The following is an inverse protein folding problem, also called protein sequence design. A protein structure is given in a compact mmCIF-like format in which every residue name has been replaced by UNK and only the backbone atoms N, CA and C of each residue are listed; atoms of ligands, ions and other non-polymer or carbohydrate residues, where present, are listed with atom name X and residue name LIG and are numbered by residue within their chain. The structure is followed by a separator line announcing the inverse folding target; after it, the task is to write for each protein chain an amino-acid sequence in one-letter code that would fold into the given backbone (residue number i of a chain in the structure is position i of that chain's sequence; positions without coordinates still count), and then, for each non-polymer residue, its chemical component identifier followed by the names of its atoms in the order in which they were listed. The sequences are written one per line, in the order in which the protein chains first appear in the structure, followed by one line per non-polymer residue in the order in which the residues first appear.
data_IF_774697450781
#
_entry.id   IF_774697450781
#
_cell.length_a   1.000
_cell.length_b   1.000
_cell.length_c   1.000
_cell.angle_alpha   90.00
_cell.angle_beta   90.00
_cell.angle_gamma   90.00
#
_symmetry.space_group_name_H-M   'P 1'
#
loop_
_entity.id
_entity.type
_entity.pdbx_description
1 polymer ?
#
# COMPACT_ATOMS: atom_id res chain seq x y z
N UNK A 1 -15.78 -8.35 -1.28
CA UNK A 1 -16.26 -9.71 -1.93
C UNK A 1 -17.65 -9.96 -1.74
N UNK A 2 -18.52 -10.03 -2.39
CA UNK A 2 -19.97 -10.44 -1.91
C UNK A 2 -19.64 -12.04 -1.33
N UNK A 3 -20.42 -12.36 0.00
CA UNK A 3 -20.59 -12.83 0.51
C UNK A 3 -21.62 -14.33 -0.43
N UNK A 4 -22.16 -14.03 -1.21
CA UNK A 4 -22.92 -14.66 -2.03
C UNK A 4 -22.17 -15.68 -3.02
N UNK A 5 -20.94 -15.11 -3.23
CA UNK A 5 -20.20 -15.18 -4.53
C UNK A 5 -19.64 -16.34 -4.68
N UNK A 6 -20.59 -17.23 -5.59
CA UNK A 6 -19.68 -19.30 -5.07
C UNK A 6 -18.10 -19.43 -5.53
N UNK A 7 -17.79 -20.63 -4.96
CA UNK A 7 -16.41 -20.31 -4.87
C UNK A 7 -16.37 -20.60 -6.13
N UNK A 8 -14.80 -20.49 -6.98
CA UNK A 8 -14.23 -20.36 -7.62
C UNK A 8 -14.34 -21.62 -8.28
N UNK A 9 -14.66 -22.05 -9.47
CA UNK A 9 -14.10 -23.65 -9.99
C UNK A 9 -12.92 -24.06 -9.87
N UNK A 10 -12.27 -25.06 -9.34
CA UNK A 10 -10.71 -25.71 -9.08
C UNK A 10 -10.10 -25.20 -10.83
N UNK A 11 -10.66 -25.32 -11.93
CA UNK A 11 -9.83 -25.17 -13.10
C UNK A 11 -9.41 -23.69 -13.31
N UNK A 12 -10.33 -22.90 -12.95
CA UNK A 12 -10.08 -21.26 -12.32
C UNK A 12 -8.60 -21.15 -11.75
N UNK A 13 -9.05 -21.44 -10.22
CA UNK A 13 -8.03 -21.11 -9.64
C UNK A 13 -6.31 -21.79 -9.98
N UNK A 14 -6.36 -22.91 -10.87
CA UNK A 14 -5.21 -23.45 -11.43
C UNK A 14 -4.44 -22.70 -12.26
N UNK A 15 -5.74 -22.14 -13.75
CA UNK A 15 -4.99 -21.04 -14.44
C UNK A 15 -4.85 -19.56 -13.83
N UNK A 16 -5.43 -19.36 -12.68
CA UNK A 16 -4.64 -17.99 -12.46
C UNK A 16 -2.93 -18.50 -11.74
N UNK A 17 -3.39 -19.71 -10.81
CA UNK A 17 -1.97 -19.86 -10.04
C UNK A 17 -0.96 -19.95 -11.32
N UNK A 18 -1.20 -20.42 -12.33
CA UNK A 18 -0.29 -20.80 -14.08
C UNK A 18 0.30 -19.51 -14.14
N UNK A 19 -0.94 -18.73 -14.55
CA UNK A 19 -0.38 -17.24 -14.67
C UNK A 19 0.37 -16.28 -14.12
N UNK A 20 0.17 -16.76 -12.79
CA UNK A 20 1.32 -15.99 -11.71
C UNK A 20 2.83 -16.93 -11.39
N UNK A 21 2.59 -18.11 -11.70
CA UNK A 21 3.57 -18.67 -11.59
C UNK A 21 4.68 -18.55 -12.97
N UNK A 22 3.53 -18.46 -14.16
CA UNK A 22 4.51 -18.18 -15.36
C UNK A 22 5.02 -16.46 -15.22
N UNK A 23 4.44 -15.68 -15.00
CA UNK A 23 4.56 -14.48 -14.52
C UNK A 23 5.61 -13.96 -13.88
N UNK A 24 5.83 -15.03 -12.53
CA UNK A 24 7.20 -15.21 -11.53
C UNK A 24 8.70 -15.39 -12.44
N UNK A 25 8.33 -16.45 -13.25
CA UNK A 25 9.65 -17.34 -13.72
C UNK A 25 10.14 -16.16 -14.87
N UNK A 26 9.24 -15.86 -15.72
CA UNK A 26 9.77 -15.10 -16.56
C UNK A 26 10.20 -13.59 -16.42
N UNK A 27 9.51 -13.22 -15.28
CA UNK A 27 10.00 -12.10 -14.39
C UNK A 27 11.55 -11.86 -13.84
N UNK A 28 11.76 -13.27 -13.14
CA UNK A 28 12.98 -13.60 -12.69
C UNK A 28 14.09 -13.59 -14.01
N UNK A 29 13.67 -14.04 -14.75
CA UNK A 29 14.28 -14.89 -16.23
C UNK A 29 15.02 -12.75 -16.57
N UNK A 30 13.66 -12.35 -16.57
CA UNK A 30 14.05 -10.54 -17.07
C UNK A 30 15.46 -9.93 -16.50
N UNK A 31 14.92 -9.91 -15.01
CA UNK A 31 15.54 -9.43 -13.80
C UNK A 31 17.26 -9.92 -14.26
N UNK A 32 17.54 -11.44 -14.00
CA UNK A 32 18.58 -11.77 -14.27
C UNK A 32 19.34 -11.63 -15.34
N UNK A 33 18.38 -11.32 -16.74
CA UNK A 33 18.92 -10.65 -18.04
C UNK A 33 19.82 -9.31 -17.76
N UNK A 34 18.73 -8.45 -17.17
CA UNK A 34 19.01 -6.92 -16.91
C UNK A 34 20.61 -6.88 -15.85
N UNK A 35 20.25 -7.83 -14.52
CA UNK A 35 21.36 -7.57 -13.77
C UNK A 35 23.29 -8.10 -14.62
N UNK A 36 23.04 -9.03 -15.22
CA UNK A 36 24.07 -9.38 -16.38
C UNK A 36 24.64 -8.02 -16.97
N UNK A 37 23.58 -6.91 -17.09
CA UNK A 37 24.06 -6.02 -18.21
C UNK A 37 24.27 -4.58 -17.30
N UNK A 38 24.56 -5.01 -15.76
CA UNK A 38 24.50 -3.86 -15.01
C UNK A 38 23.53 -3.10 -14.71
N UNK A 39 22.00 -2.98 -15.08
CA UNK A 39 20.96 -2.41 -15.23
C UNK A 39 19.79 -3.02 -14.31
N UNK A 40 19.42 -1.79 -12.84
CA UNK A 40 18.71 -2.21 -11.95
C UNK A 40 17.04 -2.03 -12.48
N UNK A 41 16.37 -2.73 -11.85
CA UNK A 41 15.28 -2.73 -12.18
C UNK A 41 14.51 -1.88 -10.81
N UNK A 42 13.96 -0.57 -10.90
CA UNK A 42 13.21 -0.05 -9.75
C UNK A 42 11.77 -0.44 -9.95
N UNK A 43 10.75 -0.62 -8.87
CA UNK A 43 9.61 -1.10 -8.85
C UNK A 43 8.77 0.04 -8.21
N UNK A 44 7.96 0.22 -8.44
CA UNK A 44 6.87 1.20 -7.65
C UNK A 44 5.90 0.78 -7.10
N UNK A 45 5.42 0.90 -5.78
CA UNK A 45 4.18 0.57 -4.34
C UNK A 45 3.53 1.95 -4.24
N UNK A 46 1.83 1.44 -4.33
CA UNK A 46 1.78 2.82 -3.60
C UNK A 46 1.26 2.28 -2.29
N UNK A 47 1.40 3.94 -1.43
CA UNK A 47 1.14 3.90 0.17
C UNK A 47 -0.09 3.19 0.71
N UNK A 48 -1.18 3.22 0.07
CA UNK A 48 -2.19 2.71 0.20
C UNK A 48 -2.63 1.72 -0.41
N UNK A 49 -3.61 1.01 -0.30
CA UNK A 49 -4.08 -0.18 -1.25
C UNK A 49 -5.85 0.26 -1.65
N UNK A 50 -6.05 -0.30 -2.52
CA UNK A 50 -7.66 -0.37 -3.07
C UNK A 50 -8.43 -0.96 -1.81
N UNK A 51 -9.61 -0.49 -1.78
CA UNK A 51 -10.56 -1.08 -1.03
C UNK A 51 -11.20 -2.43 -1.99
N UNK A 52 -10.95 -2.74 -2.40
CA UNK A 52 -11.43 -3.92 -3.28
C UNK A 52 -10.55 -4.64 -3.53
N UNK A 53 -9.18 -4.59 -3.06
CA UNK A 53 -7.95 -5.44 -2.77
C UNK A 53 -7.77 -6.86 -2.12
N UNK A 54 -7.25 -8.01 -2.33
CA UNK A 54 -7.51 -9.03 -1.66
C UNK A 54 -7.24 -8.99 0.16
N UNK A 55 -6.15 -7.69 0.22
CA UNK A 55 -5.94 -7.67 1.55
C UNK A 55 -6.56 -7.31 2.13
N UNK A 56 -8.04 -5.99 1.88
CA UNK A 56 -8.92 -6.14 2.34
C UNK A 56 -10.10 -6.30 2.28
N UNK A 57 -9.95 -7.88 1.91
CA UNK A 57 -10.93 -8.90 1.83
C UNK A 57 -10.46 -9.75 2.91
N UNK A 58 -9.22 -9.96 3.20
CA UNK A 58 -8.89 -10.83 4.01
C UNK A 58 -7.45 -10.99 4.97
N UNK A 59 -8.02 -9.29 5.15
CA UNK A 59 -6.71 -9.21 6.27
C UNK A 59 -7.66 -7.54 6.92
N UNK A 60 -9.06 -7.44 7.03
CA UNK A 60 -9.76 -6.36 7.25
C UNK A 60 -9.22 -5.01 8.34
N UNK A 61 -8.84 -6.42 9.15
CA UNK A 61 -8.01 -6.12 10.64
C UNK A 61 -6.92 -4.77 10.47
N UNK A 62 -6.25 -4.98 9.31
CA UNK A 62 -5.18 -4.35 9.14
C UNK A 62 -5.59 -2.58 8.67
N UNK A 63 -6.96 -2.32 8.95
CA UNK A 63 -7.56 -1.29 8.39
C UNK A 63 -8.61 -0.56 9.18
N UNK A 64 -9.05 0.63 9.35
CA UNK A 64 -9.59 1.30 10.08
C UNK A 64 -11.52 1.93 9.81
N UNK A 65 -12.05 0.24 10.54
CA UNK A 65 -13.20 0.02 10.01
C UNK A 65 -14.32 0.24 11.30
N UNK A 66 -15.49 0.82 10.85
CA UNK A 66 -16.63 0.86 11.67
C UNK A 66 -16.93 -0.42 12.58
N UNK A 67 -17.54 -0.21 13.71
CA UNK A 67 -18.13 -1.65 14.04
C UNK A 67 -19.09 -2.75 12.90
N UNK A 68 -19.22 -2.19 12.02
CA UNK A 68 -19.99 -2.75 10.66
C UNK A 68 -18.91 -3.60 9.76
N UNK A 69 -17.86 -3.22 9.66
CA UNK A 69 -17.16 -3.86 8.34
C UNK A 69 -16.76 -2.42 7.53
N UNK A 70 -17.86 -1.34 7.32
CA UNK A 70 -17.07 -0.25 6.31
C UNK A 70 -16.02 0.44 7.09
N UNK A 71 -15.05 0.92 5.90
CA UNK A 71 -14.38 1.97 6.22
C UNK A 71 -14.81 3.22 7.01
N UNK A 72 -14.29 3.53 8.62
CA UNK A 72 -14.38 4.68 9.30
C UNK A 72 -14.14 5.45 8.49
N UNK A 73 -13.15 6.13 8.09
CA UNK A 73 -12.25 6.90 7.18
C UNK A 73 -11.65 6.35 5.67
N UNK A 74 -11.43 7.61 5.23
CA UNK A 74 -10.46 7.24 3.96
C UNK A 74 -9.36 8.22 3.68
N UNK A 75 -8.39 7.68 3.02
CA UNK A 75 -7.39 8.40 2.67
C UNK A 75 -7.62 9.87 1.69
N UNK A 76 -6.94 10.63 1.08
CA UNK A 76 -7.10 12.25 0.84
C UNK A 76 -5.86 13.03 0.89
N UNK A 77 -6.03 14.14 0.18
CA UNK A 77 -5.54 15.10 0.78
C UNK A 77 -6.24 16.51 0.85
N UNK A 78 -5.59 17.38 1.56
CA UNK A 78 -6.42 18.84 2.12
C UNK A 78 -6.61 19.56 0.33
N UNK A 79 -7.85 20.18 0.53
CA UNK A 79 -6.89 21.61 -0.19
C UNK A 79 -5.78 22.16 -0.41
N UNK A 80 -5.87 22.56 -1.44
CA UNK A 80 -4.53 23.19 -1.71
C UNK A 80 -4.77 24.03 -3.09
N UNK A 81 -3.50 24.47 -3.40
CA UNK A 81 -3.32 25.55 -4.90
C UNK A 81 -3.88 24.86 -6.52
N UNK A 82 -4.01 23.51 -6.56
CA UNK A 82 -4.75 22.82 -7.76
C UNK A 82 -6.10 22.60 -7.48
N UNK A 83 -6.41 22.49 -6.13
CA UNK A 83 -7.86 22.01 -5.51
C UNK A 83 -8.54 22.28 -4.66
N UNK A 84 -9.84 23.23 -4.75
CA UNK A 84 -9.75 23.62 -3.69
C UNK A 84 -11.02 22.79 -2.59
N UNK A 85 -11.21 21.46 -3.02
CA UNK A 85 -12.10 20.75 -2.40
C UNK A 85 -11.52 19.98 -1.94
N UNK A 86 -9.73 19.84 -2.47
CA UNK A 86 -8.41 18.76 -1.79
C UNK A 86 -8.98 17.45 -2.83
N UNK A 87 -8.33 16.08 -2.69
CA UNK A 87 -8.61 15.35 -2.93
C UNK A 87 -9.47 14.20 -2.36
N UNK A 88 -10.33 13.58 -2.79
CA UNK A 88 -11.11 12.46 -1.56
C UNK A 88 -10.55 11.13 -2.51
N UNK A 89 -9.55 10.41 -2.56
CA UNK A 89 -9.14 9.08 -3.18
C UNK A 89 -9.87 7.63 -2.89
N UNK A 90 -10.28 7.20 -1.28
CA UNK A 90 -11.38 6.65 -0.89
C UNK A 90 -10.72 5.32 -0.86
N UNK A 91 -9.16 5.44 -0.44
CA UNK A 91 -8.10 4.01 0.10
C UNK A 91 -8.43 4.30 1.37
N UNK A 92 -8.69 2.54 1.86
CA UNK A 92 -8.65 2.41 3.52
C UNK A 92 -7.58 2.89 3.92
N UNK A 93 -7.36 3.67 5.20
CA UNK A 93 -6.22 4.00 6.46
C UNK A 93 -6.45 2.48 7.18
N UNK A 94 -4.61 2.67 7.06
CA UNK A 94 -3.93 1.41 8.03
C UNK A 94 -4.53 1.92 9.69
N UNK A 95 -4.87 0.95 10.33
CA UNK A 95 -4.94 0.95 11.57
C UNK A 95 -3.60 0.78 12.40
N UNK A 96 -2.99 1.94 12.72
CA UNK A 96 -2.01 2.12 13.44
C UNK A 96 -1.83 2.14 14.86
N UNK A 97 -3.40 2.66 15.36
CA UNK A 97 -3.28 2.54 17.09
C UNK A 97 -3.91 1.33 16.97
N UNK A 98 -5.05 0.71 16.79
CA UNK A 98 -5.37 -0.82 17.19
C UNK A 98 -4.88 -1.94 16.45
N UNK A 99 -4.32 -2.23 15.84
CA UNK A 99 -3.03 -3.26 14.88
C UNK A 99 -2.12 -2.69 14.67
N UNK A 100 -1.21 -1.95 15.14
CA UNK A 100 -0.11 -1.52 14.71
C UNK A 100 1.03 -2.41 14.43
N UNK A 101 1.12 -3.90 15.28
CA UNK A 101 2.45 -5.02 14.49
C UNK A 101 1.38 -5.94 13.18
N UNK A 102 0.42 -5.99 13.55
CA UNK A 102 -0.37 -6.19 12.13
C UNK A 102 0.10 -5.78 10.83
N UNK A 103 0.37 -4.24 10.58
CA UNK A 103 0.31 -3.77 9.93
C UNK A 103 1.66 -3.56 9.43
N UNK A 104 2.75 -3.67 10.59
CA UNK A 104 4.08 -3.65 10.47
C UNK A 104 4.30 -4.88 9.94
N UNK A 105 3.91 -5.65 10.39
CA UNK A 105 4.13 -7.60 9.65
C UNK A 105 3.43 -7.31 7.75
N UNK A 106 2.53 -6.90 7.66
CA UNK A 106 2.05 -6.29 6.80
C UNK A 106 3.14 -5.68 5.54
N UNK A 107 3.50 -4.60 6.30
CA UNK A 107 4.53 -3.83 5.39
C UNK A 107 6.16 -4.61 5.25
N UNK A 108 6.60 -5.07 5.91
CA UNK A 108 7.55 -6.18 6.05
C UNK A 108 7.46 -7.24 4.67
N UNK A 109 6.45 -7.64 4.90
CA UNK A 109 6.18 -9.12 4.08
C UNK A 109 6.47 -8.37 2.67
N UNK A 110 5.39 -6.97 2.36
CA UNK A 110 5.01 -6.47 1.04
C UNK A 110 6.78 -6.00 0.93
N UNK A 111 7.20 -5.26 1.50
CA UNK A 111 9.11 -5.06 1.04
C UNK A 111 10.01 -6.30 1.00
N UNK A 112 9.68 -7.09 1.16
CA UNK A 112 10.50 -8.47 1.51
C UNK A 112 10.01 -9.08 -0.05
N UNK A 113 8.67 -8.80 -0.20
CA UNK A 113 8.76 -9.66 -1.63
C UNK A 113 9.02 -8.51 -2.67
N UNK A 114 8.85 -6.83 -2.63
CA UNK A 114 9.49 -6.30 -3.52
C UNK A 114 11.21 -6.38 -3.70
N UNK A 115 12.06 -6.54 -2.85
CA UNK A 115 13.41 -7.30 -2.28
C UNK A 115 13.44 -8.28 -3.53
N UNK A 116 12.44 -9.66 -3.73
CA UNK A 116 12.67 -10.30 -4.30
C UNK A 116 12.73 -10.00 -6.01
N UNK A 117 12.04 -8.95 -6.02
CA UNK A 117 11.71 -9.01 -7.68
C UNK A 117 12.17 -7.65 -7.97
N UNK A 118 12.31 -6.90 -7.02
CA UNK A 118 13.28 -4.94 -7.98
C UNK A 118 14.77 -5.41 -6.92
N UNK A 119 15.11 -4.44 -7.46
CA UNK A 119 16.84 -4.20 -6.97
C UNK A 119 16.48 -2.21 -6.31
N UNK A 120 15.48 -1.80 -6.55
CA UNK A 120 15.32 -0.53 -5.96
C UNK A 120 13.25 -0.53 -5.58
N UNK A 121 12.95 0.43 -4.98
CA UNK A 121 11.28 0.49 -4.93
C UNK A 121 10.81 1.77 -4.52
N UNK A 122 10.44 2.79 -5.26
CA UNK A 122 9.64 4.09 -5.20
C UNK A 122 8.79 3.95 -4.44
N UNK A 123 8.37 4.51 -3.37
CA UNK A 123 6.87 4.37 -2.36
C UNK A 123 6.22 5.82 -2.82
N UNK A 124 4.94 5.36 -3.34
CA UNK A 124 4.18 6.16 -3.85
C UNK A 124 3.50 7.05 -2.50
N UNK A 125 3.63 8.51 -2.67
CA UNK A 125 2.46 9.02 -1.39
C UNK A 125 3.30 8.63 0.34
N UNK A 126 4.54 9.21 0.04
CA UNK A 126 5.95 8.46 1.13
C UNK A 126 5.24 9.69 2.33
N UNK A 127 5.05 10.75 2.05
CA UNK A 127 4.47 11.54 3.08
C UNK A 127 3.54 10.96 4.33
N UNK A 128 2.79 9.97 4.05
CA UNK A 128 1.89 9.36 4.38
C UNK A 128 3.00 8.96 5.98
N UNK A 129 3.96 8.33 6.00
CA UNK A 129 4.85 7.85 7.24
C UNK A 129 5.26 8.81 8.03
N UNK A 130 4.88 9.85 7.54
CA UNK A 130 4.98 11.55 8.61
C UNK A 130 3.59 11.23 8.96
N UNK A 131 2.65 12.12 8.18
CA UNK A 131 1.39 12.52 8.11
C UNK A 131 0.47 12.31 7.08
N UNK A 132 -0.87 11.29 7.37
CA UNK A 132 -1.55 11.67 6.56
C UNK A 132 -3.34 12.40 6.49
N UNK A 133 -3.71 12.28 5.39
CA UNK A 133 -5.44 13.02 5.68
C UNK A 133 -5.95 12.50 5.32
N UNK A 134 -6.87 12.26 6.68
CA UNK A 134 -7.81 11.29 6.68
C UNK A 134 -9.15 11.73 6.52
N UNK A 135 -10.03 11.32 5.94
CA UNK A 135 -11.17 11.71 5.66
C UNK A 135 -12.45 11.17 6.19
N UNK A 136 -13.34 11.57 6.94
CA UNK A 136 -14.52 10.52 7.30
C UNK A 136 -15.33 9.78 6.33
N UNK A 137 -15.62 9.13 6.44
CA UNK A 137 -16.80 8.18 5.48
C UNK A 137 -18.12 9.14 5.01
N UNK A 138 -18.33 9.23 4.19
CA UNK A 138 -20.07 9.76 3.91
C UNK A 138 -19.33 11.74 3.84
N UNK A 139 -18.03 12.34 3.84
CA UNK A 139 -17.83 13.25 3.25
C UNK A 139 -18.30 13.52 1.97
N UNK A 140 -18.34 15.08 1.53
CA UNK A 140 -18.82 15.23 0.23
C UNK A 140 -17.60 15.59 -0.74
N UNK A 141 -15.82 15.67 -0.13
CA UNK A 141 -15.19 16.29 -0.44
C UNK A 141 -14.16 15.83 0.73
N UNK A 142 -13.05 16.27 0.16
CA UNK A 142 -11.76 16.42 1.34
C UNK A 142 -11.75 17.50 2.15
N UNK A 143 -12.52 18.56 2.18
CA UNK A 143 -12.23 19.63 3.35
C UNK A 143 -12.38 18.94 4.73
N UNK A 144 -13.86 18.48 4.86
CA UNK A 144 -14.03 17.76 6.19
C UNK A 144 -12.82 16.66 6.65
N UNK A 145 -11.74 16.11 6.20
CA UNK A 145 -10.51 15.69 6.69
C UNK A 145 -9.64 16.71 7.75
N UNK A 146 -9.14 15.63 8.19
CA UNK A 146 -7.98 16.30 9.42
C UNK A 146 -6.37 15.10 9.12
N UNK A 147 -5.66 16.01 9.61
CA UNK A 147 -4.39 15.46 9.80
C UNK A 147 -4.43 14.31 11.03
N UNK A 148 -3.69 13.13 10.60
CA UNK A 148 -3.33 11.86 11.45
C UNK A 148 -1.89 11.50 11.06
N UNK A 149 -0.97 11.21 12.40
CA UNK A 149 0.46 11.14 12.34
C UNK A 149 0.18 9.85 12.00
N UNK A 150 1.44 9.59 11.01
CA UNK A 150 2.03 8.26 10.04
C UNK A 150 2.64 7.02 11.26
N UNK A 151 2.94 5.92 10.72
CA UNK A 151 4.26 5.48 11.62
C UNK A 151 5.34 5.74 11.98
N UNK A 152 5.65 6.74 11.07
CA UNK A 152 6.98 7.26 11.38
C UNK A 152 8.51 6.64 10.97
N UNK A 153 9.47 7.06 11.58
CA UNK A 153 10.90 6.19 11.37
C UNK A 153 10.75 4.76 11.85
N UNK A 154 9.81 4.72 13.17
CA UNK A 154 9.86 3.21 13.52
C UNK A 154 9.53 2.01 12.22
N UNK A 155 9.01 2.52 11.31
CA UNK A 155 8.75 1.42 10.57
C UNK A 155 9.90 1.79 9.44
N UNK A 156 9.68 2.77 8.90
CA UNK A 156 10.68 2.88 8.23
C UNK A 156 12.34 1.90 8.72
N UNK A 157 12.87 2.15 9.48
CA UNK A 157 13.57 1.15 10.31
C UNK A 157 13.55 -0.35 10.65
N UNK A 158 12.00 -0.77 10.64
CA UNK A 158 11.89 -2.04 10.53
C UNK A 158 11.77 -2.65 8.79
N UNK A 159 11.35 -2.04 7.93
CA UNK A 159 11.21 -2.01 6.31
C UNK A 159 12.88 -2.24 5.91
N UNK A 160 14.21 -1.22 6.89
CA UNK A 160 15.27 -1.15 6.03
C UNK A 160 15.78 -2.84 6.73
N UNK A 161 15.50 -2.93 8.12
CA UNK A 161 15.77 -4.19 8.51
C UNK A 161 15.43 -5.23 7.94
N UNK A 162 13.93 -5.55 7.39
CA UNK A 162 13.72 -6.35 6.72
C UNK A 162 13.68 -7.20 4.98
N UNK A 163 14.51 -6.06 4.53
CA UNK A 163 14.98 -6.07 3.56
C UNK A 163 16.35 -5.19 3.01
N UNK A 164 17.61 -5.77 3.83
CA UNK A 164 18.72 -3.98 4.16
C UNK A 164 19.29 -4.06 2.27
N UNK A 165 19.00 -5.41 1.43
CA UNK A 165 19.30 -4.75 0.07
C UNK A 165 18.74 -4.30 -0.61
N UNK A 166 17.70 -3.95 -0.35
CA UNK A 166 16.37 -3.16 -1.16
C UNK A 166 16.66 -1.68 -0.96
N UNK A 167 16.81 -0.73 -2.14
CA UNK A 167 17.23 0.95 -1.89
C UNK A 167 15.80 1.13 -1.82
N UNK A 168 15.06 1.90 -0.96
CA UNK A 168 13.85 2.24 -1.04
C UNK A 168 14.36 3.87 -1.35
N UNK A 169 13.36 4.38 -1.82
CA UNK A 169 12.80 5.56 -2.82
C UNK A 169 12.02 6.63 -2.33
N UNK A 170 11.96 7.40 -1.67
CA UNK A 170 10.97 7.94 -1.03
C UNK A 170 10.20 9.29 -2.71
N UNK A 171 8.97 8.82 -2.05
CA UNK A 171 8.30 10.03 -3.26
C UNK A 171 8.43 11.40 -2.63
N UNK A 172 8.92 12.36 -3.16
CA UNK A 172 8.79 13.78 -2.82
C UNK A 172 8.14 14.83 -3.14
N UNK A 173 6.96 14.63 -2.66
CA UNK A 173 5.31 15.50 -2.81
C UNK A 173 4.61 15.88 -1.74
N UNK A 174 4.30 16.81 -1.49
CA UNK A 174 3.91 17.54 -0.76
C UNK A 174 4.66 18.48 0.27
N UNK A 175 3.69 19.14 1.33
CA UNK A 175 4.95 20.07 2.36
C UNK A 175 4.43 19.25 3.39
N UNK A 176 5.61 19.06 4.07
CA UNK A 176 6.03 18.24 5.26
C UNK A 176 5.97 19.37 6.60
N UNK A 177 5.33 20.55 6.25
CA UNK A 177 5.43 21.45 7.31
C UNK A 177 7.02 22.08 8.69
N UNK A 178 6.47 22.75 9.37
CA UNK A 178 7.84 23.16 10.02
C UNK A 178 8.38 21.52 11.12
#
# INVERSE_FOLDING_TARGET
WPEDAPPPEPEEIDFHRFLQETFYRQWMALKKYASRRCIRIMGDIPFYLSPDSVQMWRQPELFQLDGKGHLAASAGVPPDAFSDQGQLWGNPLYDWKGNKQGVFDFWKRRIQWCAAIYDAVRIDHFRAFHSYWSVPTGAENAREGHWEDGPGMELLHALQKSAPQLELIAEDLGDLGP
#
